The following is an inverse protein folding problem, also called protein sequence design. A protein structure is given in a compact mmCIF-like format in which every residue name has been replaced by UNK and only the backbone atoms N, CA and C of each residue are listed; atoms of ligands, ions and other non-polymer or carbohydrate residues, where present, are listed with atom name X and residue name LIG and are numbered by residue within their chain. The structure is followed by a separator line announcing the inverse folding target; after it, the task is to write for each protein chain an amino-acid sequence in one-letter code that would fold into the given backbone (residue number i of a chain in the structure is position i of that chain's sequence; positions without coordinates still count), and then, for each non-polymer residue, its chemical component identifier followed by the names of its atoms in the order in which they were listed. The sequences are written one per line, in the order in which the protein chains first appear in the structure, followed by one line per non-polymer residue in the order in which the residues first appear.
data_IF_258555558880
#
_entry.id   IF_258555558880
#
_cell.length_a   1.000
_cell.length_b   1.000
_cell.length_c   1.000
_cell.angle_alpha   90.00
_cell.angle_beta   90.00
_cell.angle_gamma   90.00
#
_symmetry.space_group_name_H-M   'P 1'
#
loop_
_entity.id
_entity.type
_entity.pdbx_description
1 polymer ?
#
# COMPACT_ATOMS: atom_id res chain seq x y z
N UNK A 1 -9.73 8.07 -29.20
CA UNK A 1 -8.80 8.43 -29.48
C UNK A 1 -7.45 7.02 -28.04
N UNK A 2 -7.29 6.09 -28.73
CA UNK A 2 -6.11 5.63 -27.68
C UNK A 2 -4.62 6.49 -27.67
N UNK A 3 -4.69 6.96 -26.20
CA UNK A 3 -3.20 7.57 -25.98
C UNK A 3 -2.15 6.36 -26.34
N UNK A 4 -0.94 7.47 -27.08
CA UNK A 4 0.25 6.72 -27.86
C UNK A 4 0.97 6.14 -26.45
N UNK A 5 1.87 5.09 -26.96
CA UNK A 5 2.50 4.34 -25.99
C UNK A 5 3.21 5.27 -25.09
N UNK A 6 3.89 6.37 -25.89
CA UNK A 6 4.76 7.41 -25.34
C UNK A 6 4.14 7.91 -23.85
N UNK A 7 2.50 7.93 -24.08
CA UNK A 7 2.31 8.74 -23.13
C UNK A 7 1.51 8.44 -21.74
N UNK A 8 1.27 6.94 -22.13
CA UNK A 8 0.75 5.78 -21.24
C UNK A 8 2.49 5.82 -20.12
N UNK A 9 3.64 5.63 -20.66
CA UNK A 9 4.65 5.19 -19.91
C UNK A 9 4.90 6.43 -19.20
N UNK A 10 4.59 7.76 -19.88
CA UNK A 10 4.51 8.94 -18.66
C UNK A 10 3.73 9.37 -18.11
N UNK A 11 2.09 8.41 -17.91
CA UNK A 11 1.27 8.63 -17.06
C UNK A 11 1.93 7.68 -16.17
N UNK A 12 1.99 6.54 -16.55
CA UNK A 12 2.84 5.16 -15.11
C UNK A 12 3.59 5.95 -14.70
N UNK A 13 4.72 6.17 -15.04
CA UNK A 13 5.84 6.90 -14.54
C UNK A 13 5.57 8.14 -13.69
N UNK A 14 4.71 9.21 -13.81
CA UNK A 14 4.17 10.15 -13.41
C UNK A 14 3.12 9.61 -11.67
N UNK A 15 2.84 8.74 -12.18
CA UNK A 15 1.49 8.26 -11.09
C UNK A 15 2.13 7.34 -10.09
N UNK A 16 2.96 6.94 -10.73
CA UNK A 16 3.96 5.98 -9.92
C UNK A 16 5.09 6.74 -8.71
N UNK A 17 5.58 7.81 -9.35
CA UNK A 17 5.82 8.93 -8.68
C UNK A 17 5.77 9.34 -7.37
N UNK A 18 4.37 9.97 -7.79
CA UNK A 18 3.33 10.71 -6.07
C UNK A 18 2.55 9.89 -5.50
N UNK A 19 2.69 8.18 -6.03
CA UNK A 19 2.12 7.29 -5.38
C UNK A 19 3.41 6.10 -4.65
N UNK A 20 2.54 4.60 -4.78
CA UNK A 20 3.31 3.91 -4.73
C UNK A 20 4.77 3.52 -5.12
N UNK A 21 5.05 4.05 -6.10
CA UNK A 21 6.50 3.91 -6.65
C UNK A 21 7.48 4.58 -5.52
N UNK A 22 7.41 6.08 -5.57
CA UNK A 22 8.08 6.46 -4.31
C UNK A 22 7.69 5.99 -2.77
N UNK A 23 7.15 5.78 -2.61
CA UNK A 23 6.41 4.75 -1.52
C UNK A 23 7.49 2.96 -1.13
N UNK A 24 7.73 2.55 -2.52
CA UNK A 24 8.39 1.45 -2.82
C UNK A 24 10.21 1.96 -2.54
N UNK A 25 10.14 3.04 -3.12
CA UNK A 25 11.55 3.62 -3.20
C UNK A 25 11.84 4.26 -1.75
N UNK A 26 11.30 4.67 -1.02
CA UNK A 26 11.60 5.44 0.13
C UNK A 26 11.19 4.12 1.44
N UNK A 27 11.27 3.30 1.08
CA UNK A 27 10.48 1.57 1.71
C UNK A 27 12.00 0.96 1.74
N UNK A 28 12.73 1.16 0.33
CA UNK A 28 14.13 0.47 -0.13
C UNK A 28 14.71 1.08 1.10
N UNK A 29 15.08 2.84 0.93
CA UNK A 29 15.99 3.56 1.22
C UNK A 29 15.45 2.83 3.58
N UNK A 30 15.03 2.90 3.93
CA UNK A 30 14.39 2.78 5.20
C UNK A 30 15.15 0.97 5.84
N UNK A 31 15.07 0.08 4.79
CA UNK A 31 15.39 -1.03 4.70
C UNK A 31 16.59 -1.10 4.73
N UNK A 32 17.81 0.03 3.76
CA UNK A 32 18.71 0.17 3.97
C UNK A 32 19.56 0.61 5.24
N UNK A 33 18.97 1.27 5.69
CA UNK A 33 18.84 2.52 6.85
C UNK A 33 19.14 1.21 8.10
N UNK A 34 18.27 0.38 8.01
CA UNK A 34 17.55 -0.58 9.17
C UNK A 34 18.94 -1.27 9.30
N UNK A 35 19.37 -2.22 7.59
CA UNK A 35 20.03 -2.95 7.91
C UNK A 35 21.46 -2.62 8.29
N UNK A 36 21.97 -1.55 7.96
CA UNK A 36 23.76 -0.65 8.76
C UNK A 36 23.09 -0.39 10.19
N UNK A 37 22.08 -0.29 10.84
CA UNK A 37 21.44 -0.51 12.48
C UNK A 37 22.62 -1.52 12.71
N UNK A 38 23.49 -1.45 13.73
CA UNK A 38 24.01 -2.47 14.70
C UNK A 38 23.06 -3.51 15.23
N UNK A 39 21.84 -2.90 15.88
CA UNK A 39 20.82 -3.82 16.21
C UNK A 39 19.99 -4.47 15.01
N UNK A 40 19.94 -5.96 15.69
CA UNK A 40 19.04 -6.92 14.65
C UNK A 40 18.10 -6.28 14.23
N UNK A 41 17.19 -6.71 13.17
CA UNK A 41 15.84 -5.89 12.70
C UNK A 41 14.85 -6.44 13.17
N UNK A 42 14.72 -7.81 13.99
CA UNK A 42 13.70 -8.51 14.82
C UNK A 42 13.62 -7.68 16.29
N UNK A 43 15.11 -6.91 16.72
CA UNK A 43 14.89 -5.82 17.76
C UNK A 43 14.30 -4.17 17.36
N UNK A 44 14.49 -4.43 16.31
CA UNK A 44 13.61 -2.75 15.44
C UNK A 44 12.32 -2.92 15.51
N UNK A 45 11.62 -1.60 15.45
CA UNK A 45 10.19 -1.69 15.40
C UNK A 45 9.75 -0.68 14.15
N UNK A 46 8.35 -0.88 13.33
CA UNK A 46 8.15 0.40 12.79
C UNK A 46 6.98 0.08 12.77
N UNK A 47 6.02 1.69 13.25
CA UNK A 47 4.75 1.61 13.17
C UNK A 47 3.97 2.48 12.46
N UNK A 48 3.22 1.62 11.84
CA UNK A 48 2.28 2.24 10.90
C UNK A 48 1.69 3.32 10.86
N UNK A 49 0.80 3.10 11.92
CA UNK A 49 -0.36 4.69 12.45
C UNK A 49 0.47 5.58 13.36
N UNK A 50 1.48 5.84 13.10
CA UNK A 50 1.97 6.90 13.73
C UNK A 50 1.39 8.02 14.36
N UNK A 51 1.65 8.70 15.80
CA UNK A 51 0.87 9.74 15.97
C UNK A 51 1.96 10.85 15.64
N UNK A 52 1.25 11.79 15.20
CA UNK A 52 2.04 12.91 14.42
C UNK A 52 1.57 14.07 15.79
N UNK A 53 0.51 14.37 16.76
CA UNK A 53 0.63 15.06 17.17
C UNK A 53 0.25 14.89 19.32
N UNK A 54 0.92 15.48 20.09
CA UNK A 54 0.54 14.91 21.51
C UNK A 54 -1.34 15.28 21.75
N UNK A 55 -1.40 16.44 20.63
CA UNK A 55 -3.36 16.95 20.77
C UNK A 55 -4.40 15.63 20.23
N UNK A 56 -4.88 14.74 21.08
CA UNK A 56 -5.80 14.22 19.98
C UNK A 56 -7.00 14.44 18.71
N UNK A 57 -7.39 16.33 19.04
CA UNK A 57 -8.15 16.33 18.20
C UNK A 57 -7.22 16.61 16.58
N UNK A 58 -6.15 17.25 17.00
CA UNK A 58 -4.85 17.56 15.84
C UNK A 58 -3.94 16.11 15.02
N UNK A 59 -3.96 15.26 15.90
CA UNK A 59 -3.33 14.10 15.36
C UNK A 59 -4.75 13.48 14.46
N UNK A 60 -5.85 13.70 15.08
CA UNK A 60 -6.87 13.38 14.23
C UNK A 60 -7.44 13.63 12.99
N UNK A 61 -6.81 15.05 13.13
CA UNK A 61 -6.96 16.19 11.50
C UNK A 61 -6.16 15.17 10.54
N UNK A 62 -4.42 14.92 11.10
CA UNK A 62 -3.82 14.59 10.51
C UNK A 62 -3.69 13.43 9.91
N UNK A 63 -4.26 12.19 10.64
CA UNK A 63 -4.76 11.35 10.02
C UNK A 63 -5.44 11.24 9.41
N UNK A 64 -6.71 11.81 9.29
CA UNK A 64 -7.79 12.44 8.34
C UNK A 64 -7.16 13.09 6.69
N UNK A 65 -6.39 13.55 6.87
CA UNK A 65 -5.70 14.08 5.75
C UNK A 65 -4.93 12.85 5.10
N UNK A 66 -4.07 11.99 5.74
CA UNK A 66 -3.31 10.57 5.52
C UNK A 66 -4.37 10.29 4.45
N UNK A 67 -5.08 9.94 5.12
CA UNK A 67 -6.54 8.93 4.78
C UNK A 67 -6.88 9.80 3.09
N UNK A 68 -7.23 11.26 3.27
CA UNK A 68 -7.92 11.82 2.01
C UNK A 68 -7.25 11.46 0.85
N UNK A 69 -5.28 11.77 1.65
CA UNK A 69 -4.25 11.44 0.54
C UNK A 69 -4.65 10.14 -0.36
N UNK A 70 -4.56 9.25 0.17
CA UNK A 70 -4.88 7.90 -0.02
C UNK A 70 -6.05 7.68 -1.18
N UNK A 71 -7.71 8.16 -0.48
CA UNK A 71 -8.67 8.19 -1.45
C UNK A 71 -7.82 9.13 -2.58
N UNK A 72 -7.44 10.28 -2.75
CA UNK A 72 -6.92 11.25 -4.05
C UNK A 72 -6.37 10.60 -4.98
N UNK A 73 -5.27 9.59 -4.41
CA UNK A 73 -4.77 8.64 -5.31
C UNK A 73 -5.56 7.27 -6.39
N UNK A 74 -6.46 7.26 -5.28
CA UNK A 74 -7.43 6.52 -5.96
C UNK A 74 -8.53 7.13 -7.33
N UNK A 75 -8.72 7.95 -6.36
CA UNK A 75 -9.82 9.59 -7.57
C UNK A 75 -8.96 9.20 -8.86
N UNK A 76 -7.60 9.86 -8.23
CA UNK A 76 -6.63 10.37 -9.87
C UNK A 76 -6.82 9.08 -10.68
N UNK A 77 -6.68 8.11 -10.44
CA UNK A 77 -6.39 6.68 -11.33
C UNK A 77 -7.44 6.53 -12.21
N UNK A 78 -8.59 6.65 -11.59
CA UNK A 78 -10.00 6.32 -11.98
C UNK A 78 -10.41 7.57 -12.87
N UNK A 79 -10.25 8.97 -12.13
CA UNK A 79 -10.70 9.89 -13.05
C UNK A 79 -9.46 9.83 -14.94
N UNK A 80 -8.39 9.34 -14.55
CA UNK A 80 -7.52 8.98 -16.25
C UNK A 80 -7.74 7.54 -16.82
N UNK A 81 -8.78 6.87 -16.47
CA UNK A 81 -8.93 5.72 -16.69
C UNK A 81 -10.15 6.02 -17.34
N UNK A 82 -11.33 6.65 -17.12
CA UNK A 82 -12.88 6.97 -17.28
C UNK A 82 -13.69 5.31 -17.58
N UNK A 83 -12.96 4.80 -16.78
CA UNK A 83 -13.89 3.20 -16.42
C UNK A 83 -13.88 2.68 -15.21
N UNK A 84 -14.67 2.88 -14.15
CA UNK A 84 -15.07 3.18 -12.46
C UNK A 84 -15.59 1.48 -12.63
N UNK A 85 -14.82 0.24 -11.87
CA UNK A 85 -14.90 -0.61 -11.30
C UNK A 85 -16.53 -1.06 -11.08
N UNK A 86 -17.28 -1.67 -11.38
CA UNK A 86 -18.45 -2.02 -11.28
C UNK A 86 -18.57 -2.96 -9.79
N UNK A 87 -18.65 -2.35 -8.63
CA UNK A 87 -18.26 -2.92 -7.25
C UNK A 87 -20.39 -3.50 -7.26
N UNK A 88 -20.09 -4.65 -6.60
CA UNK A 88 -21.30 -5.28 -5.89
C UNK A 88 -21.58 -5.88 -4.83
N UNK A 89 -22.91 -5.07 -4.00
CA UNK A 89 -22.41 -5.61 -2.75
C UNK A 89 -22.11 -6.93 -2.62
N UNK A 90 -22.37 -7.92 -3.08
CA UNK A 90 -21.91 -9.27 -3.07
C UNK A 90 -20.51 -9.85 -3.45
N UNK A 91 -20.06 -9.12 -4.05
CA UNK A 91 -18.48 -9.01 -3.56
C UNK A 91 -18.00 -8.66 -2.55
N UNK A 92 -18.61 -8.23 -1.80
CA UNK A 92 -18.07 -8.09 -0.25
C UNK A 92 -17.84 -9.65 0.51
N UNK A 93 -18.39 -11.14 0.41
CA UNK A 93 -18.15 -12.13 1.22
C UNK A 93 -16.72 -12.48 0.40
N UNK A 94 -16.79 -12.67 -0.73
CA UNK A 94 -15.49 -12.53 -1.49
C UNK A 94 -14.16 -12.52 -1.99
N UNK A 95 -14.62 -10.94 -1.26
CA UNK A 95 -13.42 -9.89 -1.05
C UNK A 95 -13.01 -10.09 0.62
N UNK A 96 -14.13 -10.70 1.61
CA UNK A 96 -13.17 -11.33 2.79
C UNK A 96 -13.28 -12.46 2.59
N UNK A 97 -13.10 -13.59 1.98
CA UNK A 97 -12.76 -15.06 1.50
C UNK A 97 -11.23 -14.61 0.90
N UNK A 98 -11.22 -13.65 0.52
CA UNK A 98 -9.88 -13.50 -0.79
C UNK A 98 -9.39 -13.06 0.62
N UNK A 99 -9.39 -11.92 1.38
CA UNK A 99 -8.51 -11.26 2.56
C UNK A 99 -8.27 -12.14 3.28
N UNK A 100 -8.98 -12.90 4.05
CA UNK A 100 -8.39 -13.97 4.80
C UNK A 100 -7.32 -15.33 3.81
N UNK A 101 -7.61 -15.95 2.80
CA UNK A 101 -6.91 -16.82 2.26
C UNK A 101 -5.43 -16.07 1.70
N UNK A 102 -5.44 -14.83 1.54
CA UNK A 102 -4.36 -14.47 1.45
C UNK A 102 -3.46 -13.44 2.58
N UNK A 103 -4.34 -12.91 3.74
CA UNK A 103 -3.84 -12.54 4.79
C UNK A 103 -3.74 -13.09 6.11
N UNK A 104 -3.83 -14.30 6.13
CA UNK A 104 -3.83 -15.15 7.66
C UNK A 104 -2.25 -16.15 7.13
N UNK A 105 -2.22 -16.30 5.87
CA UNK A 105 -0.91 -16.84 5.39
C UNK A 105 0.42 -15.83 5.60
N UNK A 106 -0.45 -14.83 5.00
CA UNK A 106 0.61 -13.31 4.82
C UNK A 106 1.02 -13.32 6.64
N UNK A 107 0.16 -13.38 7.65
CA UNK A 107 0.37 -13.39 9.28
C UNK A 107 1.71 -14.44 9.81
N UNK A 108 1.07 -15.67 8.71
CA UNK A 108 1.96 -16.46 9.27
C UNK A 108 3.57 -16.45 9.13
N UNK A 109 3.39 -15.76 7.81
CA UNK A 109 4.88 -15.42 7.10
C UNK A 109 5.55 -14.67 8.00
N UNK A 110 5.12 -13.68 7.87
CA UNK A 110 5.20 -12.62 9.06
C UNK A 110 5.90 -12.97 10.53
N UNK A 111 5.06 -13.48 11.09
CA UNK A 111 5.24 -14.18 12.45
C UNK A 111 6.39 -15.07 12.40
N UNK A 112 6.54 -16.10 11.27
CA UNK A 112 8.09 -17.06 10.93
C UNK A 112 9.30 -15.84 10.82
N UNK A 113 9.38 -14.82 9.64
CA UNK A 113 10.27 -14.03 9.87
C UNK A 113 10.55 -13.02 10.47
N UNK A 114 10.21 -12.40 11.74
CA UNK A 114 9.97 -12.00 12.55
C UNK A 114 10.79 -12.66 14.14
N UNK A 115 10.49 -14.63 14.37
CA UNK A 115 11.10 -14.87 14.27
C UNK A 115 12.88 -15.37 14.27
N UNK A 116 12.62 -15.13 13.21
CA UNK A 116 14.07 -15.75 12.24
C UNK A 116 15.27 -14.42 12.05
N UNK A 117 14.29 -13.01 12.22
CA UNK A 117 15.23 -11.74 12.49
C UNK A 117 15.63 -11.40 11.41
N UNK A 118 14.16 -11.68 9.71
CA UNK A 118 14.43 -10.92 8.62
C UNK A 118 13.26 -9.63 8.70
N UNK A 119 12.34 -9.44 9.36
CA UNK A 119 11.71 -8.36 9.51
C UNK A 119 11.73 -7.42 11.14
N UNK A 120 11.04 -6.61 11.18
CA UNK A 120 10.83 -5.85 12.43
C UNK A 120 9.27 -6.14 12.81
N UNK A 121 9.53 -5.39 14.24
CA UNK A 121 8.29 -5.56 14.30
C UNK A 121 7.73 -4.83 14.13
N UNK A 122 6.06 -5.11 13.41
CA UNK A 122 5.28 -4.10 13.42
C UNK A 122 4.09 -3.33 14.17
N UNK A 123 4.28 -2.54 14.35
CA UNK A 123 3.39 -1.95 15.52
C UNK A 123 2.13 -1.31 14.98
N UNK A 124 1.10 -1.71 14.82
CA UNK A 124 0.12 -1.49 13.95
C UNK A 124 -0.71 0.03 14.17
N UNK A 125 -0.42 0.90 16.23
CA UNK A 125 -0.96 2.34 15.85
C UNK A 125 -0.05 2.30 17.45
N UNK A 126 0.03 4.05 17.30
CA UNK A 126 0.73 4.11 18.58
C UNK A 126 0.43 5.50 18.95
N UNK A 127 -1.26 5.16 19.42
CA UNK A 127 -1.83 6.16 19.97
C UNK A 127 -2.94 4.98 20.48
N UNK A 128 -2.87 5.65 21.97
CA UNK A 128 -4.48 4.41 22.84
C UNK A 128 -5.35 5.33 23.21
N UNK A 129 -6.31 5.36 22.37
CA UNK A 129 -7.75 6.25 22.74
C UNK A 129 -9.20 5.76 21.95
N UNK A 130 -10.46 6.29 22.32
CA UNK A 130 -11.78 5.52 21.84
C UNK A 130 -11.50 5.83 20.49
N UNK A 131 -10.71 7.23 19.89
CA UNK A 131 -10.82 7.02 18.35
C UNK A 131 -10.04 6.38 17.68
N UNK A 132 -9.12 5.66 18.07
CA UNK A 132 -8.05 4.64 17.59
C UNK A 132 -8.96 3.52 16.31
N UNK A 133 -10.09 2.98 16.68
CA UNK A 133 -10.30 1.81 16.16
C UNK A 133 -11.44 2.24 14.56
N UNK A 134 -11.91 3.48 15.34
CA UNK A 134 -12.54 4.29 13.96
C UNK A 134 -11.81 4.72 13.01
N UNK A 135 -10.14 5.41 13.22
CA UNK A 135 -9.19 5.84 12.54
C UNK A 135 -8.35 4.56 12.01
N UNK A 136 -8.08 4.03 12.46
CA UNK A 136 -7.73 2.34 11.80
C UNK A 136 -8.73 1.94 10.87
N UNK A 137 -9.94 1.70 10.94
CA UNK A 137 -10.74 1.56 10.00
C UNK A 137 -10.72 1.90 8.74
N UNK A 138 -10.65 3.59 9.31
CA UNK A 138 -11.03 4.40 7.60
C UNK A 138 -9.56 4.52 7.11
N UNK A 139 -8.45 4.45 7.81
CA UNK A 139 -7.28 4.21 7.09
C UNK A 139 -7.16 2.92 6.33
N UNK A 140 -7.39 1.03 6.71
CA UNK A 140 -7.24 0.51 6.35
C UNK A 140 -7.87 0.75 5.14
N UNK A 141 -9.30 0.71 5.21
CA UNK A 141 -10.17 1.36 3.74
C UNK A 141 -8.98 2.34 3.00
N UNK A 142 -8.75 3.33 3.26
CA UNK A 142 -8.15 4.18 2.85
C UNK A 142 -6.79 4.22 1.68
N UNK A 143 -6.21 2.78 2.62
CA UNK A 143 -5.14 2.17 1.97
C UNK A 143 -5.46 1.10 0.81
N UNK A 144 -6.45 -0.07 1.16
CA UNK A 144 -7.34 -0.67 0.75
C UNK A 144 -7.94 -0.46 -0.32
N UNK A 145 -8.73 1.02 -0.61
CA UNK A 145 -8.47 1.79 -1.91
C UNK A 145 -7.99 2.07 -2.91
N UNK A 146 -6.81 2.63 -2.28
CA UNK A 146 -5.63 3.56 -2.80
C UNK A 146 -4.75 2.15 -3.28
N UNK A 147 -4.70 1.10 -3.10
CA UNK A 147 -3.65 -0.40 -3.28
C UNK A 147 -4.53 -0.73 -4.77
N UNK A 148 -5.92 -0.69 -4.13
CA UNK A 148 -6.73 -1.94 -5.26
C UNK A 148 -6.83 -1.01 -6.84
N UNK A 149 -7.30 -0.20 -6.78
CA UNK A 149 -7.41 1.15 -7.70
C UNK A 149 -6.00 1.23 -8.36
N UNK A 150 -4.99 1.32 -7.25
CA UNK A 150 -3.32 1.93 -8.39
C UNK A 150 -3.18 1.20 -8.61
N UNK A 151 -2.46 -0.08 -8.04
CA UNK A 151 -1.65 -1.38 -8.25
C UNK A 151 -2.06 -2.74 -8.77
N UNK A 152 -3.80 -2.49 -8.47
CA UNK A 152 -4.63 -4.20 -9.21
C UNK A 152 -5.10 -3.13 -10.49
N UNK A 153 -5.80 -2.49 -10.45
CA UNK A 153 -6.65 -1.84 -11.61
C UNK A 153 -6.07 -0.73 -12.22
N UNK A 154 -5.74 -0.08 -12.40
CA UNK A 154 -5.04 1.34 -13.35
C UNK A 154 -3.46 0.63 -13.65
N UNK A 155 -2.35 0.13 -12.87
CA UNK A 155 -1.68 0.07 -13.23
C UNK A 155 -1.56 -1.30 -14.05
N UNK A 156 -2.11 -2.70 -14.14
CA UNK A 156 -2.16 -3.76 -14.16
C UNK A 156 -2.85 -3.29 -15.97
N UNK A 157 -3.67 -2.71 -16.15
CA UNK A 157 -5.00 -1.92 -17.34
C UNK A 157 -3.91 -0.88 -17.68
N UNK A 158 -3.36 -0.20 -17.33
CA UNK A 158 -2.13 0.63 -17.98
C UNK A 158 -0.65 -0.41 -18.71
N UNK A 159 -0.22 -0.96 -18.17
CA UNK A 159 0.66 -2.13 -18.61
C UNK A 159 0.36 -3.37 -19.93
N UNK A 160 -1.06 -3.38 -19.43
CA UNK A 160 -1.83 -4.50 -20.68
C UNK A 160 -2.06 -3.31 -22.37
N UNK A 161 -1.95 -1.91 -21.76
CA UNK A 161 -2.47 -0.99 -23.01
C UNK A 161 -0.91 -0.48 -23.64
N UNK A 162 -0.13 -0.84 -22.63
CA UNK A 162 1.16 -0.46 -23.15
C UNK A 162 2.32 -2.21 -24.16
N UNK A 163 1.17 -3.08 -23.99
CA UNK A 163 1.47 -3.98 -24.69
C UNK A 163 2.14 -5.31 -24.14
N UNK A 164 2.40 -5.01 -22.96
CA UNK A 164 2.65 -6.41 -21.99
C UNK A 164 1.99 -7.58 -22.15
N UNK A 165 2.75 -8.74 -21.97
CA UNK A 165 1.25 -10.35 -21.99
C UNK A 165 1.47 -10.24 -20.28
N UNK A 166 0.19 -11.07 -20.16
CA UNK A 166 -0.10 -10.96 -18.80
C UNK A 166 0.85 -11.95 -17.35
N UNK A 167 1.76 -12.79 -17.76
CA UNK A 167 2.59 -12.77 -16.77
C UNK A 167 3.85 -11.77 -16.49
N UNK A 168 3.91 -10.89 -17.37
CA UNK A 168 5.14 -9.42 -17.42
C UNK A 168 4.02 -8.49 -16.45
N UNK A 169 2.67 -8.77 -16.27
CA UNK A 169 2.41 -7.21 -15.59
C UNK A 169 1.38 -7.97 -14.64
N UNK A 170 1.51 -9.38 -14.06
CA UNK A 170 1.19 -9.94 -12.45
C UNK A 170 2.86 -9.66 -12.02
N UNK A 171 4.04 -9.96 -12.62
CA UNK A 171 5.25 -9.96 -12.15
C UNK A 171 5.93 -8.26 -11.76
N UNK A 172 5.27 -7.13 -12.46
CA UNK A 172 5.60 -5.67 -12.54
C UNK A 172 4.29 -5.59 -10.83
N UNK A 173 3.20 -6.21 -11.10
CA UNK A 173 2.30 -5.45 -10.19
C UNK A 173 2.55 -5.99 -8.25
N UNK A 174 3.06 -7.20 -8.66
CA UNK A 174 3.34 -8.39 -7.49
C UNK A 174 5.35 -7.12 -7.04
N UNK A 175 5.94 -7.44 -8.07
CA UNK A 175 7.56 -6.59 -7.72
C UNK A 175 6.86 -4.94 -7.00
N UNK A 176 6.01 -4.50 -7.44
CA UNK A 176 5.78 -2.68 -6.85
C UNK A 176 5.08 -3.21 -5.60
N UNK A 177 3.97 -3.87 -5.43
CA UNK A 177 3.52 -4.41 -4.26
C UNK A 177 4.15 -4.92 -3.17
N UNK A 178 5.22 -5.88 -3.12
CA UNK A 178 6.49 -5.93 -2.85
C UNK A 178 7.61 -4.63 -2.07
N UNK A 179 7.42 -3.74 -3.45
CA UNK A 179 8.27 -2.93 -2.64
C UNK A 179 8.13 -1.85 -1.71
N UNK A 180 6.81 -1.85 -1.60
CA UNK A 180 6.19 -0.39 -0.60
C UNK A 180 6.47 -1.31 1.22
N UNK A 181 6.58 -2.69 0.86
CA UNK A 181 6.64 -3.22 2.07
C UNK A 181 8.19 -3.40 2.67
N UNK A 182 9.09 -3.17 2.08
CA UNK A 182 10.31 -3.38 2.34
C UNK A 182 10.37 -2.63 3.30
N UNK A 183 9.65 -1.67 4.11
CA UNK A 183 10.39 -0.91 5.04
C UNK A 183 10.34 -1.38 6.51
N UNK A 184 9.60 -2.85 6.51
CA UNK A 184 9.25 -3.50 7.19
C UNK A 184 10.21 -4.73 7.45
N UNK A 185 11.00 -5.28 6.19
CA UNK A 185 12.15 -6.54 6.46
C UNK A 185 11.95 -6.96 4.54
N UNK A 186 12.51 -8.20 4.55
CA UNK A 186 12.92 -9.09 3.53
C UNK A 186 11.73 -10.59 3.68
#
# INVERSE_FOLDING_TARGET
MTASRSRLRAEILIVLTITFGMSGVRALLRLVDSLLNPAPLNEQSVTLNASQSATTLLDLAFQLCSAAVLFAWGALVLYLTSLPPRARWRDGLHGAALAAIIGLPGLALYYTALHFGWTKEVIPAAFDTWIEVPVLLLKSFANAWAEELVVVYWFITRLKQTGWGLPAVLAASCLLRGSYHLYQGV
#
